data_IF_713433091614
#
_entry.id   IF_713433091614
#
_cell.length_a   1.000
_cell.length_b   1.000
_cell.length_c   1.000
_cell.angle_alpha   90.00
_cell.angle_beta   90.00
_cell.angle_gamma   90.00
#
_symmetry.space_group_name_H-M   'P 1'
#
loop_
_entity.id
_entity.type
_entity.pdbx_description
1 polymer ?
#
# COMPACT_ATOMS: atom_id res chain seq x y z
N UNK A 1 -8.95 28.72 26.39
CA UNK A 1 -9.07 27.66 27.11
C UNK A 1 -8.59 27.80 28.73
N UNK A 2 -7.40 27.69 28.40
CA UNK A 2 -5.92 28.01 29.58
C UNK A 2 -5.21 28.53 29.39
N UNK A 3 -4.44 29.69 30.57
CA UNK A 3 -3.25 30.49 30.13
C UNK A 3 -2.75 30.02 31.36
N UNK A 4 -1.13 29.80 31.75
CA UNK A 4 0.04 29.57 32.61
C UNK A 4 1.45 29.68 32.14
N UNK A 5 1.81 30.14 33.19
CA UNK A 5 3.59 29.84 32.87
C UNK A 5 3.95 28.74 33.50
N UNK A 6 5.49 28.68 33.09
CA UNK A 6 6.52 27.90 33.79
C UNK A 6 7.89 28.50 33.57
N UNK A 7 8.38 27.64 34.03
CA UNK A 7 10.09 28.25 33.89
C UNK A 7 11.10 27.45 33.17
N UNK A 8 11.69 27.92 32.57
CA UNK A 8 12.40 26.97 31.17
C UNK A 8 13.48 26.87 32.37
N UNK A 9 14.11 25.18 32.27
CA UNK A 9 15.54 24.70 33.60
C UNK A 9 16.71 24.77 32.93
N UNK A 10 17.46 24.74 33.57
CA UNK A 10 19.36 24.87 32.91
C UNK A 10 19.67 24.54 31.42
N UNK A 11 18.98 23.03 31.46
CA UNK A 11 18.92 22.88 30.23
C UNK A 11 18.09 22.55 28.77
N UNK A 12 17.34 23.92 29.04
CA UNK A 12 16.44 24.26 27.94
C UNK A 12 14.73 23.25 28.23
N UNK A 13 14.96 22.63 29.25
CA UNK A 13 13.55 21.88 28.76
C UNK A 13 12.84 22.68 30.15
N UNK A 14 11.11 22.24 29.94
CA UNK A 14 10.20 22.88 30.83
C UNK A 14 8.93 21.67 30.93
N UNK A 15 7.94 21.84 31.66
CA UNK A 15 6.56 20.86 31.58
C UNK A 15 5.84 21.98 32.13
N UNK A 16 4.36 21.50 31.18
CA UNK A 16 3.11 21.71 31.71
C UNK A 16 2.45 20.90 31.96
N UNK A 17 1.33 21.55 32.34
CA UNK A 17 0.12 20.41 32.47
C UNK A 17 -0.85 20.89 32.20
N UNK A 18 -2.12 20.72 31.49
CA UNK A 18 -3.20 21.19 32.01
C UNK A 18 -4.30 20.95 31.48
N UNK A 19 -5.56 20.85 32.47
CA UNK A 19 -6.97 20.16 32.50
C UNK A 19 -7.88 21.00 30.77
N UNK A 20 -7.99 20.28 30.25
CA UNK A 20 -9.37 20.20 29.17
C UNK A 20 -10.68 20.39 29.90
N UNK A 21 -11.06 21.29 30.05
CA UNK A 21 -12.67 21.85 30.49
C UNK A 21 -13.66 20.97 30.15
N UNK A 22 -15.02 19.87 30.71
CA UNK A 22 -15.59 18.98 29.85
C UNK A 22 -16.54 20.02 28.88
N UNK A 23 -16.55 21.25 29.28
CA UNK A 23 -17.86 22.03 28.00
C UNK A 23 -16.20 22.68 27.23
N UNK A 24 -15.37 22.31 26.54
CA UNK A 24 -14.59 22.51 25.72
C UNK A 24 -15.28 22.35 24.99
N UNK A 25 -14.74 23.41 23.58
CA UNK A 25 -15.13 22.81 22.70
C UNK A 25 -14.91 21.70 21.26
N UNK A 26 -15.31 20.87 20.86
CA UNK A 26 -14.48 19.92 20.18
C UNK A 26 -14.01 20.39 18.70
N UNK A 27 -13.09 20.04 18.63
CA UNK A 27 -12.26 20.47 17.41
C UNK A 27 -10.72 20.75 17.08
N UNK A 28 -10.42 21.20 16.45
CA UNK A 28 -9.11 22.15 16.32
C UNK A 28 -8.43 22.90 16.87
N UNK A 29 -7.71 22.59 17.90
CA UNK A 29 -7.30 23.47 18.82
C UNK A 29 -5.36 23.69 18.91
N UNK A 30 -5.25 24.70 19.77
CA UNK A 30 -3.71 24.80 19.54
C UNK A 30 -3.23 25.23 21.02
N UNK A 31 -2.35 25.00 21.28
CA UNK A 31 -0.99 25.36 22.34
C UNK A 31 -0.49 26.24 21.13
N UNK A 32 -0.62 27.59 22.42
CA UNK A 32 0.53 28.92 21.37
C UNK A 32 1.48 28.87 22.63
N UNK A 33 2.55 29.25 22.94
CA UNK A 33 3.81 28.72 23.69
C UNK A 33 4.51 30.57 23.55
N UNK A 34 5.01 31.17 24.44
CA UNK A 34 5.32 32.63 23.99
C UNK A 34 6.68 32.91 25.18
N UNK A 35 8.30 32.80 24.71
CA UNK A 35 9.43 32.98 25.55
C UNK A 35 9.38 34.33 26.20
N UNK A 36 9.13 34.74 27.47
CA UNK A 36 9.54 35.93 27.51
C UNK A 36 11.38 36.39 28.03
N UNK A 37 11.87 37.19 27.55
CA UNK A 37 12.94 37.62 27.96
C UNK A 37 14.08 37.11 26.59
N UNK A 38 13.04 36.91 25.50
CA UNK A 38 13.83 36.53 24.24
C UNK A 38 14.04 37.59 22.85
N UNK A 39 14.02 38.65 23.52
CA UNK A 39 14.17 40.26 22.60
C UNK A 39 15.00 39.71 21.09
N UNK A 40 16.46 38.71 21.75
CA UNK A 40 17.27 38.95 20.77
C UNK A 40 17.16 37.45 19.52
N UNK A 41 15.89 36.79 19.71
CA UNK A 41 15.65 35.73 19.27
C UNK A 41 14.54 35.41 17.87
N UNK A 42 15.25 35.35 16.69
CA UNK A 42 13.81 34.86 15.85
C UNK A 42 12.88 33.63 15.97
N UNK A 43 12.21 33.91 16.97
CA UNK A 43 11.04 32.54 17.45
C UNK A 43 11.02 32.66 18.36
N UNK A 44 10.16 33.39 18.80
CA UNK A 44 9.82 34.20 20.68
C UNK A 44 8.08 33.21 20.81
N UNK A 45 7.40 33.00 19.65
CA UNK A 45 6.38 32.33 19.55
C UNK A 45 6.40 30.86 18.85
N UNK A 46 5.62 29.63 19.71
CA UNK A 46 5.26 28.42 18.90
C UNK A 46 3.91 27.56 19.03
N UNK A 47 3.34 27.41 17.97
CA UNK A 47 1.75 27.09 17.71
C UNK A 47 2.32 25.57 17.78
N UNK A 48 1.28 24.46 19.06
CA UNK A 48 1.47 23.23 18.40
C UNK A 48 0.06 23.08 18.60
N UNK A 49 -0.34 22.23 17.14
CA UNK A 49 -1.80 22.29 16.68
C UNK A 49 -2.02 20.83 17.31
N UNK A 50 -3.24 20.44 18.11
CA UNK A 50 -3.69 19.41 18.77
C UNK A 50 -5.36 19.72 18.16
N UNK A 51 -6.22 17.89 18.74
CA UNK A 51 -7.47 18.34 18.35
C UNK A 51 -8.53 17.93 19.76
N UNK A 52 -9.42 18.28 20.26
CA UNK A 52 -10.56 18.38 21.12
C UNK A 52 -11.34 17.04 20.59
N UNK A 53 -11.59 15.83 21.20
CA UNK A 53 -12.50 15.06 20.64
C UNK A 53 -13.48 14.44 21.58
N UNK A 54 -14.46 13.99 21.58
CA UNK A 54 -15.44 13.17 22.61
C UNK A 54 -14.98 12.18 22.40
N UNK A 55 -14.15 11.51 23.42
CA UNK A 55 -14.17 9.97 23.27
C UNK A 55 -15.34 9.22 23.52
N UNK A 56 -15.60 8.27 22.93
CA UNK A 56 -16.91 7.42 22.98
C UNK A 56 -16.14 6.15 22.94
N UNK A 57 -16.44 5.61 24.02
CA UNK A 57 -15.74 3.71 24.18
C UNK A 57 -16.81 2.61 23.13
N UNK A 58 -15.35 2.32 22.23
CA UNK A 58 -16.14 1.41 21.25
C UNK A 58 -17.10 0.39 21.74
N UNK A 59 -17.94 0.26 20.95
CA UNK A 59 -19.46 -0.95 21.65
C UNK A 59 -19.00 -2.04 20.44
N UNK A 60 -18.55 -1.99 19.68
CA UNK A 60 -18.28 -3.32 18.45
C UNK A 60 -16.75 -3.10 17.97
N UNK A 61 -16.29 -4.50 17.28
CA UNK A 61 -15.18 -4.01 16.70
C UNK A 61 -15.78 -5.16 15.28
N UNK A 62 -14.31 -4.84 14.50
CA UNK A 62 -14.79 -5.25 12.90
C UNK A 62 -13.13 -5.70 12.58
N UNK A 63 -13.62 -6.82 11.93
CA UNK A 63 -12.83 -7.76 11.14
C UNK A 63 -12.79 -7.89 9.93
N UNK A 64 -11.84 -7.75 9.05
CA UNK A 64 -11.74 -8.36 7.72
C UNK A 64 -10.96 -9.54 7.55
N UNK A 65 -11.36 -10.31 6.52
CA UNK A 65 -10.65 -11.37 6.14
C UNK A 65 -10.90 -12.11 4.48
N UNK A 66 -9.96 -12.21 3.43
CA UNK A 66 -9.96 -12.68 2.67
C UNK A 66 -9.71 -14.11 2.52
N UNK A 67 -10.65 -15.23 1.27
CA UNK A 67 -10.64 -16.01 0.69
C UNK A 67 -8.59 -16.44 0.92
N UNK A 68 -8.23 -17.93 1.26
CA UNK A 68 -6.55 -18.03 0.99
C UNK A 68 -6.32 -18.25 -0.15
N UNK A 69 -5.27 -18.01 -0.43
CA UNK A 69 -4.39 -18.04 -1.86
C UNK A 69 -3.73 -18.95 -1.52
N UNK A 70 -3.01 -19.38 -3.60
CA UNK A 70 -2.90 -18.16 -3.89
C UNK A 70 -3.92 -17.70 -5.08
N UNK A 71 -4.18 -16.82 -5.31
CA UNK A 71 -4.99 -15.60 -6.24
C UNK A 71 -4.34 -15.48 -7.57
N UNK A 72 -5.11 -15.81 -8.65
CA UNK A 72 -4.08 -15.55 -10.12
C UNK A 72 -5.79 -14.35 -10.72
N UNK A 73 -5.18 -13.99 -11.61
CA UNK A 73 -5.82 -13.08 -12.65
C UNK A 73 -6.79 -14.01 -13.76
N UNK A 74 -8.18 -13.81 -13.62
CA UNK A 74 -9.33 -14.13 -14.23
C UNK A 74 -9.85 -15.27 -13.55
N UNK A 75 -9.51 -15.04 -12.23
CA UNK A 75 -10.13 -16.32 -10.92
C UNK A 75 -10.74 -14.45 -10.05
N UNK A 76 -11.55 -15.56 -8.66
CA UNK A 76 -12.14 -14.16 -8.02
C UNK A 76 -11.57 -15.02 -6.24
N UNK A 77 -11.83 -13.49 -5.59
CA UNK A 77 -12.12 -13.82 -3.93
C UNK A 77 -13.22 -13.52 -3.57
N UNK A 78 -13.12 -14.23 -2.06
CA UNK A 78 -14.49 -13.52 -1.34
C UNK A 78 -13.59 -12.58 -0.27
N UNK A 79 -14.00 -11.34 -0.02
CA UNK A 79 -13.66 -10.56 1.23
C UNK A 79 -15.01 -10.84 2.22
N UNK A 80 -14.48 -11.00 3.43
CA UNK A 80 -15.70 -10.78 4.54
C UNK A 80 -15.45 -9.86 5.48
N UNK A 81 -16.37 -9.28 5.49
CA UNK A 81 -16.37 -8.53 6.96
C UNK A 81 -17.25 -8.72 8.14
N UNK A 82 -16.48 -8.71 9.40
CA UNK A 82 -17.60 -9.29 10.33
C UNK A 82 -17.27 -8.05 11.74
N UNK A 83 -18.22 -8.08 12.02
CA UNK A 83 -18.57 -6.88 12.81
C UNK A 83 -19.52 -7.35 14.20
N UNK A 84 -19.10 -7.31 15.10
CA UNK A 84 -19.46 -7.74 16.33
C UNK A 84 -19.10 -6.88 18.01
N UNK A 85 -20.15 -6.68 18.80
CA UNK A 85 -20.63 -6.31 20.07
C UNK A 85 -19.41 -6.61 20.87
N UNK A 86 -18.81 -6.21 21.51
CA UNK A 86 -17.90 -6.68 22.71
C UNK A 86 -18.62 -7.01 23.85
N UNK A 87 -20.23 -7.37 23.96
CA UNK A 87 -20.95 -7.26 25.04
C UNK A 87 -21.19 -8.63 24.90
N UNK A 88 -21.08 -9.28 23.46
CA UNK A 88 -21.30 -10.61 22.29
C UNK A 88 -22.89 -10.02 21.24
N UNK A 89 -22.76 -11.27 20.44
CA UNK A 89 -23.47 -10.95 19.17
C UNK A 89 -23.18 -10.14 17.95
N UNK A 90 -23.58 -10.51 16.89
CA UNK A 90 -23.30 -9.92 15.31
C UNK A 90 -23.78 -8.72 15.70
N UNK A 91 -23.45 -7.60 14.87
CA UNK A 91 -23.99 -6.43 14.65
C UNK A 91 -25.50 -6.36 13.25
N UNK A 92 -25.93 -6.73 13.30
CA UNK A 92 -27.40 -7.44 12.08
C UNK A 92 -27.23 -5.63 11.67
N UNK A 93 -27.86 -5.55 10.18
CA UNK A 93 -28.21 -4.59 9.46
C UNK A 93 -27.41 -3.23 9.55
N UNK A 94 -26.05 -3.51 10.08
CA UNK A 94 -24.98 -2.19 9.90
C UNK A 94 -24.43 -1.57 8.18
N UNK A 95 -24.60 -0.20 7.94
CA UNK A 95 -24.30 -0.37 6.85
C UNK A 95 -22.88 -0.54 6.57
N UNK A 96 -22.19 -1.50 5.63
CA UNK A 96 -20.99 -1.41 5.30
C UNK A 96 -20.51 -0.40 3.76
N UNK A 97 -19.59 0.07 3.87
CA UNK A 97 -18.72 0.56 2.81
C UNK A 97 -17.33 -0.47 2.22
N UNK A 98 -17.68 -0.72 0.93
CA UNK A 98 -16.40 -1.32 0.66
C UNK A 98 -15.46 -0.72 -0.04
N UNK A 99 -14.29 -0.61 0.21
CA UNK A 99 -13.26 -0.02 -0.92
C UNK A 99 -12.14 -0.92 -1.49
N UNK A 100 -12.46 -1.22 -2.24
CA UNK A 100 -11.19 -2.19 -2.86
C UNK A 100 -10.06 -1.39 -3.69
N UNK A 101 -8.90 -1.66 -3.99
CA UNK A 101 -8.16 -1.02 -4.66
C UNK A 101 -6.74 -1.54 -5.03
N UNK A 102 -6.14 -1.41 -6.55
CA UNK A 102 -5.52 -2.54 -6.67
C UNK A 102 -4.33 -1.89 -7.09
N UNK A 103 -3.09 -1.99 -6.64
CA UNK A 103 -2.26 -1.88 -6.82
C UNK A 103 -0.91 -2.51 -7.46
N UNK A 104 0.24 -1.93 -8.31
CA UNK A 104 1.53 -3.17 -8.69
C UNK A 104 2.42 -3.47 -7.36
N UNK A 105 2.66 -4.88 -7.13
CA UNK A 105 3.26 -5.70 -6.45
C UNK A 105 4.33 -5.77 -7.06
N UNK A 106 5.24 -6.53 -5.83
CA UNK A 106 6.52 -7.06 -6.06
C UNK A 106 6.59 -8.30 -5.57
N UNK A 107 6.52 -9.93 -6.26
CA UNK A 107 6.66 -10.49 -5.54
C UNK A 107 7.76 -11.20 -5.65
N UNK A 108 8.32 -11.92 -4.85
CA UNK A 108 10.04 -12.94 -4.66
C UNK A 108 9.69 -13.93 -4.12
N UNK A 109 10.02 -14.91 -5.26
CA UNK A 109 9.36 -16.41 -4.58
C UNK A 109 10.16 -16.97 -3.78
N UNK A 110 10.25 -17.65 -2.55
CA UNK A 110 11.26 -18.11 -1.26
C UNK A 110 12.70 -18.56 -2.16
N UNK A 111 14.10 -18.73 -1.58
CA UNK A 111 15.46 -18.33 -2.23
C UNK A 111 15.62 -18.31 -3.03
N UNK A 112 14.62 -16.89 -3.46
CA UNK A 112 14.93 -16.16 -4.74
C UNK A 112 15.34 -15.27 -4.84
N UNK A 113 16.08 -14.43 -3.76
CA UNK A 113 15.87 -12.66 -3.45
C UNK A 113 17.25 -12.01 -4.48
N UNK A 114 18.19 -12.89 -4.47
CA UNK A 114 19.26 -12.46 -6.33
C UNK A 114 18.77 -12.07 -7.38
N UNK A 115 17.34 -12.81 -7.56
CA UNK A 115 16.61 -12.43 -8.81
C UNK A 115 15.51 -10.99 -8.71
N UNK A 116 15.57 -10.11 -10.07
CA UNK A 116 14.56 -9.38 -9.93
C UNK A 116 13.09 -10.19 -10.80
N UNK A 117 12.09 -9.92 -10.01
CA UNK A 117 10.55 -10.45 -10.46
C UNK A 117 10.15 -9.03 -10.54
N UNK A 118 9.18 -9.37 -11.81
CA UNK A 118 7.80 -8.57 -11.80
C UNK A 118 8.38 -7.12 -12.55
N UNK A 119 7.54 -6.15 -12.33
CA UNK A 119 8.11 -4.70 -12.83
C UNK A 119 9.38 -4.60 -12.92
N UNK A 120 10.32 -3.97 -13.58
CA UNK A 120 11.40 -3.27 -12.90
C UNK A 120 11.15 -1.92 -12.12
N UNK A 121 11.62 -2.10 -11.20
CA UNK A 121 12.03 -0.83 -10.16
C UNK A 121 12.84 0.05 -11.09
N UNK A 122 11.93 1.05 -11.94
CA UNK A 122 12.34 2.25 -12.96
C UNK A 122 12.57 3.56 -11.65
N UNK A 123 13.69 3.75 -11.41
CA UNK A 123 14.23 4.80 -10.73
C UNK A 123 13.53 5.92 -11.24
N UNK A 124 12.48 6.40 -11.51
CA UNK A 124 11.21 7.23 -11.33
C UNK A 124 10.37 7.61 -10.41
N UNK A 125 10.76 8.22 -9.03
CA UNK A 125 10.46 9.32 -8.69
C UNK A 125 9.69 10.37 -9.06
N UNK A 126 9.63 10.68 -10.43
CA UNK A 126 9.50 12.15 -10.85
C UNK A 126 8.16 11.70 -11.76
N UNK A 127 8.30 10.33 -12.41
CA UNK A 127 6.87 9.71 -13.11
C UNK A 127 6.16 8.87 -12.17
N UNK A 128 5.23 9.31 -11.49
CA UNK A 128 4.22 8.45 -11.17
C UNK A 128 2.93 8.90 -12.25
N UNK A 129 3.00 8.11 -13.35
CA UNK A 129 1.58 8.74 -14.13
C UNK A 129 0.48 8.54 -13.30
N UNK A 130 -0.21 9.36 -14.25
CA UNK A 130 -1.76 9.23 -13.37
C UNK A 130 -2.87 7.80 -13.60
N UNK A 131 -1.61 7.06 -15.02
CA UNK A 131 -2.24 5.42 -14.89
C UNK A 131 -1.38 4.71 -13.88
N UNK A 132 -0.93 5.01 -13.18
CA UNK A 132 0.00 4.62 -11.78
C UNK A 132 -1.29 4.41 -10.79
N UNK A 133 -2.19 5.50 -10.77
CA UNK A 133 -3.32 5.55 -9.57
C UNK A 133 -4.03 4.42 -9.45
N UNK A 134 -3.95 3.66 -8.13
CA UNK A 134 -4.82 2.94 -7.98
C UNK A 134 -6.42 2.72 -8.06
N UNK A 135 -6.52 1.70 -9.24
CA UNK A 135 -8.11 1.63 -9.32
C UNK A 135 -8.96 1.55 -8.15
N UNK A 136 -9.65 2.25 -7.92
CA UNK A 136 -10.36 2.26 -6.61
C UNK A 136 -12.05 1.67 -7.09
N UNK A 137 -12.48 1.20 -6.62
CA UNK A 137 -13.86 0.73 -6.66
C UNK A 137 -14.40 0.60 -4.85
N UNK A 138 -15.56 1.13 -5.30
CA UNK A 138 -16.64 1.58 -4.24
C UNK A 138 -17.81 0.37 -4.13
N UNK A 139 -18.33 -0.50 -3.12
CA UNK A 139 -19.56 -0.56 -3.25
C UNK A 139 -20.50 -0.42 -1.48
N UNK A 140 -21.57 -0.35 -1.69
CA UNK A 140 -22.49 -0.62 -0.33
C UNK A 140 -23.55 -1.80 -0.12
N UNK A 141 -23.44 -1.93 1.03
CA UNK A 141 -24.14 -3.37 1.54
C UNK A 141 -24.56 -3.43 2.92
N UNK A 142 -25.18 -4.10 3.58
CA UNK A 142 -25.56 -4.29 5.28
C UNK A 142 -24.74 -5.53 5.40
N UNK A 143 -24.51 -5.62 6.85
CA UNK A 143 -24.53 -6.88 7.32
C UNK A 143 -25.73 -7.64 7.30
N UNK A 144 -25.67 -8.94 8.01
CA UNK A 144 -26.49 -10.27 7.76
C UNK A 144 -27.20 -10.16 9.43
N UNK A 145 -27.82 -11.09 9.60
CA UNK A 145 -28.19 -11.37 10.86
C UNK A 145 -26.96 -11.77 12.15
N UNK A 146 -26.19 -12.25 11.48
CA UNK A 146 -25.16 -12.37 12.00
C UNK A 146 -23.71 -11.36 11.81
N UNK A 147 -24.03 -9.89 11.47
CA UNK A 147 -22.87 -9.10 11.63
C UNK A 147 -22.12 -9.17 10.57
N UNK A 148 -22.17 -10.08 9.80
CA UNK A 148 -21.28 -10.73 8.49
C UNK A 148 -21.82 -10.08 7.02
N UNK A 149 -20.78 -9.41 6.18
CA UNK A 149 -21.20 -9.31 4.85
C UNK A 149 -19.88 -9.71 4.49
N UNK A 150 -20.39 -10.41 2.12
CA UNK A 150 -19.22 -11.17 2.19
C UNK A 150 -19.24 -10.13 0.26
N UNK A 151 -18.10 -9.81 -0.05
CA UNK A 151 -17.73 -9.45 -1.11
C UNK A 151 -17.18 -10.37 -1.89
N UNK A 152 -17.96 -10.51 -3.41
CA UNK A 152 -17.20 -10.84 -4.50
C UNK A 152 -16.42 -9.98 -5.17
N UNK A 153 -14.65 -10.19 -5.38
CA UNK A 153 -14.10 -9.16 -5.94
C UNK A 153 -13.57 -10.16 -6.98
N UNK A 154 -13.74 -10.00 -8.50
CA UNK A 154 -13.41 -10.61 -9.30
C UNK A 154 -12.03 -9.76 -10.15
N UNK A 155 -10.71 -10.79 -10.82
CA UNK A 155 -9.96 -10.21 -11.07
C UNK A 155 -9.92 -10.54 -12.68
N UNK A 156 -10.77 -10.22 -13.19
CA UNK A 156 -10.79 -9.98 -14.66
C UNK A 156 -10.30 -8.62 -15.32
N UNK A 157 -10.18 -7.80 -14.71
CA UNK A 157 -9.96 -6.58 -15.24
C UNK A 157 -8.63 -5.90 -14.36
N UNK A 158 -7.52 -7.06 -13.58
CA UNK A 158 -6.68 -7.06 -13.76
C UNK A 158 -5.65 -7.33 -14.98
N UNK A 159 -4.49 -5.91 -15.07
CA UNK A 159 -3.42 -6.58 -16.05
C UNK A 159 -2.69 -7.77 -15.88
N UNK A 160 -2.62 -8.68 -16.57
CA UNK A 160 -1.84 -9.78 -16.25
C UNK A 160 -0.39 -9.92 -16.15
N UNK A 161 0.31 -8.32 -16.67
CA UNK A 161 1.79 -8.61 -16.33
C UNK A 161 2.55 -8.85 -15.53
N UNK A 162 2.25 -8.72 -14.19
CA UNK A 162 2.42 -8.79 -13.13
C UNK A 162 1.67 -8.56 -11.88
N UNK A 163 2.21 -8.80 -10.33
CA UNK A 163 1.52 -9.32 -9.62
C UNK A 163 0.79 -8.07 -9.06
N UNK A 164 -0.35 -8.23 -8.58
CA UNK A 164 -1.02 -6.80 -7.99
C UNK A 164 -1.48 -7.14 -6.45
N UNK A 165 -1.37 -6.54 -5.69
CA UNK A 165 -1.80 -6.53 -4.50
C UNK A 165 -3.16 -5.58 -4.16
N UNK A 166 -4.29 -6.76 -3.65
CA UNK A 166 -5.57 -5.81 -3.96
C UNK A 166 -5.70 -5.77 -1.90
N UNK A 167 -6.18 -4.51 -1.40
CA UNK A 167 -6.14 -4.15 -0.26
C UNK A 167 -8.19 -3.95 -0.17
N UNK A 168 -8.55 -4.60 0.41
CA UNK A 168 -10.35 -4.42 0.70
C UNK A 168 -10.15 -3.68 2.49
N UNK A 169 -10.89 -2.72 1.98
CA UNK A 169 -11.10 -1.99 3.12
C UNK A 169 -12.63 -2.24 3.57
N UNK A 170 -12.85 -2.09 4.49
CA UNK A 170 -14.93 -1.90 4.78
C UNK A 170 -14.93 -1.55 6.11
N UNK A 171 -15.47 -0.47 6.02
CA UNK A 171 -16.18 0.18 7.15
C UNK A 171 -17.48 0.33 7.57
N UNK A 172 -17.83 -0.14 8.92
CA UNK A 172 -18.74 -0.90 9.10
C UNK A 172 -19.29 0.28 10.19
N UNK A 173 -20.93 0.89 9.54
CA UNK A 173 -21.31 2.05 10.63
C UNK A 173 -22.46 1.57 11.03
N UNK A 174 -22.51 1.89 12.47
CA UNK A 174 -23.39 1.26 13.65
C UNK A 174 -25.00 2.27 13.66
N UNK A 175 -25.91 1.88 14.27
CA UNK A 175 -27.25 3.05 14.44
C UNK A 175 -26.83 4.12 14.86
N UNK A 176 -25.85 4.35 15.73
CA UNK A 176 -25.17 5.63 16.36
C UNK A 176 -24.62 6.13 16.09
N UNK A 177 -24.21 6.02 14.52
CA UNK A 177 -22.83 6.64 13.65
C UNK A 177 -21.51 6.29 14.42
N UNK A 178 -21.90 5.35 14.81
CA UNK A 178 -19.86 4.91 14.80
C UNK A 178 -19.98 3.98 13.64
N UNK A 179 -18.54 4.31 13.65
CA UNK A 179 -17.96 3.64 12.00
C UNK A 179 -16.42 2.83 12.43
N UNK A 180 -16.43 2.17 12.37
CA UNK A 180 -15.12 1.16 12.38
C UNK A 180 -14.32 0.50 11.02
N UNK A 181 -12.86 0.38 10.88
CA UNK A 181 -12.50 -0.26 9.65
C UNK A 181 -11.97 -1.22 9.70
N UNK A 182 -11.83 -2.42 9.33
CA UNK A 182 -10.76 -3.68 8.88
C UNK A 182 -10.55 -3.54 7.38
N UNK A 183 -9.03 -3.84 7.45
CA UNK A 183 -8.68 -4.10 6.19
C UNK A 183 -8.36 -5.61 5.98
N UNK A 184 -8.46 -6.32 4.89
CA UNK A 184 -7.52 -7.19 4.19
C UNK A 184 -6.81 -6.89 3.07
N UNK A 185 -5.60 -7.90 3.20
CA UNK A 185 -4.76 -7.50 2.37
C UNK A 185 -4.48 -8.73 1.20
N UNK A 186 -4.34 -9.17 -0.15
CA UNK A 186 -4.23 -10.17 -1.13
C UNK A 186 -3.53 -10.02 -1.87
N UNK A 187 -2.72 -10.90 -2.80
CA UNK A 187 -1.64 -10.70 -3.71
C UNK A 187 -2.00 -11.63 -4.70
N UNK A 188 -2.34 -11.23 -6.05
CA UNK A 188 -3.08 -11.93 -7.27
C UNK A 188 -1.77 -11.58 -8.34
N UNK A 189 -1.42 -13.18 -8.68
CA UNK A 189 -0.08 -13.39 -9.77
C UNK A 189 -1.26 -13.62 -10.76
N UNK A 190 -0.15 -12.72 -11.98
CA UNK A 190 -0.38 -13.50 -13.39
C UNK A 190 -0.56 -14.79 -13.37
N UNK A 191 0.09 -15.62 -13.18
CA UNK A 191 0.33 -17.08 -13.62
C UNK A 191 0.98 -17.76 -12.16
N UNK A 192 0.56 -19.15 -12.18
CA UNK A 192 1.17 -20.42 -11.36
C UNK A 192 2.57 -19.85 -11.22
N UNK A 193 3.24 -19.63 -12.24
CA UNK A 193 4.53 -19.66 -12.51
C UNK A 193 5.12 -18.35 -12.79
N UNK A 194 6.47 -17.65 -12.33
CA UNK A 194 7.28 -16.81 -12.70
C UNK A 194 8.80 -16.16 -13.37
N UNK A 195 8.89 -15.53 -14.19
CA UNK A 195 10.17 -15.23 -14.34
C UNK A 195 10.75 -14.18 -13.59
N UNK A 196 12.13 -14.78 -13.39
CA UNK A 196 13.39 -14.22 -12.71
C UNK A 196 14.60 -13.39 -12.97
N UNK A 197 14.90 -12.55 -13.41
CA UNK A 197 16.58 -11.96 -13.90
C UNK A 197 17.39 -11.44 -13.15
N UNK A 198 18.48 -11.78 -13.47
CA UNK A 198 19.58 -11.14 -12.70
C UNK A 198 21.03 -10.86 -13.73
N UNK A 199 20.92 -9.80 -13.59
CA UNK A 199 22.39 -9.33 -14.29
C UNK A 199 23.54 -9.38 -13.52
N UNK A 200 24.67 -8.91 -14.26
CA UNK A 200 26.06 -9.22 -13.26
C UNK A 200 26.22 -7.15 -12.96
N UNK A 201 25.71 -6.57 -14.08
CA UNK A 201 26.20 -5.11 -13.56
C UNK A 201 24.94 -4.46 -14.58
N UNK A 202 24.73 -3.60 -14.02
CA UNK A 202 23.42 -2.17 -14.40
C UNK A 202 24.05 -1.22 -14.84
N UNK A 203 25.70 -1.47 -15.36
CA UNK A 203 26.40 -0.17 -15.93
C UNK A 203 27.34 -1.45 -16.86
N UNK A 204 27.28 -0.97 -18.68
CA UNK A 204 27.81 -1.82 -19.15
C UNK A 204 28.43 -0.37 -19.54
N UNK A 205 30.02 -0.41 -20.57
CA UNK A 205 30.51 0.00 -20.91
C UNK A 205 29.79 -0.03 -22.16
N UNK A 206 30.11 0.90 -23.78
CA UNK A 206 29.97 0.66 -24.70
C UNK A 206 30.96 -0.97 -25.54
N UNK A 207 30.16 -1.50 -25.78
CA UNK A 207 30.58 -2.36 -27.20
C UNK A 207 30.74 -3.66 -26.18
N UNK A 208 30.67 -3.88 -24.81
CA UNK A 208 30.53 -4.71 -23.48
C UNK A 208 29.33 -5.76 -24.05
N UNK A 209 29.46 -6.82 -23.75
CA UNK A 209 28.55 -7.88 -23.47
C UNK A 209 27.84 -7.58 -22.32
N UNK A 210 26.42 -7.80 -22.65
CA UNK A 210 25.82 -8.35 -21.54
C UNK A 210 25.29 -9.25 -21.08
N UNK A 211 25.70 -10.14 -19.58
CA UNK A 211 25.57 -11.18 -19.39
C UNK A 211 23.88 -11.09 -18.35
N UNK A 212 23.15 -11.85 -19.03
CA UNK A 212 22.00 -11.84 -17.27
C UNK A 212 21.52 -13.39 -17.48
N UNK A 213 21.53 -13.67 -16.06
CA UNK A 213 20.96 -15.04 -15.69
C UNK A 213 19.41 -15.00 -15.68
N UNK A 214 18.69 -15.93 -16.09
CA UNK A 214 17.19 -15.94 -16.60
C UNK A 214 16.98 -17.31 -15.87
N UNK A 215 15.64 -17.37 -14.62
CA UNK A 215 15.30 -18.58 -13.97
C UNK A 215 13.50 -18.75 -14.57
N UNK A 216 13.15 -19.15 -14.10
CA UNK A 216 11.75 -20.12 -13.92
C UNK A 216 11.42 -20.58 -12.79
N UNK A 217 10.35 -20.10 -12.05
CA UNK A 217 9.57 -20.99 -10.90
C UNK A 217 8.43 -21.16 -10.84
N UNK A 218 8.53 -21.68 -9.79
CA UNK A 218 6.77 -21.79 -9.14
C UNK A 218 6.46 -20.57 -8.25
N UNK A 219 5.60 -20.24 -7.61
CA UNK A 219 5.30 -19.44 -6.46
C UNK A 219 6.12 -20.01 -5.38
N UNK A 220 6.39 -21.01 -5.07
CA UNK A 220 7.59 -21.44 -3.64
C UNK A 220 8.67 -21.62 -4.40
N UNK A 221 9.20 -21.27 -5.37
CA UNK A 221 10.54 -20.75 -5.66
C UNK A 221 11.24 -21.93 -6.45
N UNK A 222 10.33 -22.73 -6.68
CA UNK A 222 11.21 -24.15 -7.46
C UNK A 222 11.59 -23.99 -8.69
N UNK A 223 11.97 -24.21 -9.09
CA UNK A 223 12.74 -24.01 -10.43
C UNK A 223 12.21 -25.08 -11.52
N UNK A 224 11.65 -24.76 -12.48
CA UNK A 224 10.73 -25.12 -13.70
C UNK A 224 11.66 -25.64 -14.97
N UNK A 225 11.97 -26.95 -15.28
CA UNK A 225 12.83 -26.77 -16.50
C UNK A 225 11.54 -26.78 -17.68
N UNK A 226 12.03 -26.20 -18.62
CA UNK A 226 11.64 -26.89 -20.25
C UNK A 226 10.21 -25.85 -21.03
N UNK A 227 10.40 -24.51 -20.00
CA UNK A 227 9.30 -23.31 -20.48
C UNK A 227 10.37 -22.64 -21.37
N UNK A 228 9.45 -21.97 -22.55
CA UNK A 228 10.12 -21.42 -23.64
C UNK A 228 9.91 -19.92 -22.84
N UNK A 229 10.59 -18.94 -23.17
CA UNK A 229 11.11 -17.55 -22.37
C UNK A 229 11.42 -16.36 -23.46
N UNK A 230 10.60 -16.16 -24.07
CA UNK A 230 11.02 -14.83 -24.70
C UNK A 230 11.73 -13.62 -23.99
N UNK A 231 12.75 -13.26 -25.07
CA UNK A 231 13.17 -12.51 -24.48
C UNK A 231 13.24 -10.90 -25.67
N UNK A 232 12.88 -9.56 -24.96
CA UNK A 232 13.02 -8.78 -25.72
C UNK A 232 13.89 -7.44 -24.81
N UNK A 233 14.70 -7.07 -26.02
CA UNK A 233 16.03 -6.17 -25.42
C UNK A 233 15.17 -4.82 -26.72
N UNK A 234 15.14 -3.67 -25.96
CA UNK A 234 15.07 -2.43 -26.08
C UNK A 234 15.63 -2.01 -25.67
N UNK A 235 15.92 -0.68 -26.56
CA UNK A 235 17.03 0.70 -26.54
C UNK A 235 15.70 1.47 -26.09
N UNK A 236 15.80 1.95 -24.65
CA UNK A 236 14.70 3.79 -24.30
C UNK A 236 15.80 4.25 -24.33
N UNK A 237 15.73 5.93 -24.88
CA UNK A 237 16.25 6.80 -24.54
C UNK A 237 15.60 7.69 -24.12
N UNK A 238 15.77 8.77 -22.84
CA UNK A 238 15.00 9.64 -22.52
C UNK A 238 15.50 10.88 -22.77
N UNK A 239 14.64 11.69 -22.87
CA UNK A 239 14.95 13.12 -23.72
C UNK A 239 14.27 13.89 -22.20
N UNK A 240 14.74 15.10 -21.93
CA UNK A 240 14.05 15.83 -21.12
C UNK A 240 13.57 17.47 -21.83
N UNK A 241 12.22 17.42 -21.65
CA UNK A 241 11.89 19.18 -22.22
C UNK A 241 11.77 19.69 -20.58
N UNK A 242 12.55 20.30 -20.01
CA UNK A 242 12.00 20.98 -18.60
C UNK A 242 11.97 20.22 -17.61
N UNK A 243 10.63 19.80 -16.97
CA UNK A 243 9.95 19.34 -16.04
C UNK A 243 9.44 18.11 -16.88
N UNK A 244 9.43 17.92 -17.92
CA UNK A 244 9.11 16.59 -18.63
C UNK A 244 9.66 15.81 -19.17
N UNK A 245 9.74 14.30 -19.54
CA UNK A 245 10.53 13.03 -20.10
C UNK A 245 9.58 12.75 -20.96
N UNK A 246 10.23 12.70 -22.46
CA UNK A 246 9.51 12.04 -23.19
C UNK A 246 10.71 10.44 -23.38
N UNK A 247 10.22 9.21 -23.71
CA UNK A 247 10.64 8.18 -23.78
C UNK A 247 10.80 7.82 -25.34
N UNK A 248 11.59 7.71 -26.08
CA UNK A 248 11.61 6.85 -26.91
C UNK A 248 12.41 5.66 -27.30
N UNK A 249 11.59 4.91 -27.91
CA UNK A 249 12.00 3.26 -27.76
C UNK A 249 12.06 3.11 -29.11
N UNK A 250 13.22 2.73 -29.47
CA UNK A 250 14.31 2.09 -30.59
C UNK A 250 13.34 0.58 -30.96
N UNK A 251 13.94 0.34 -32.09
CA UNK A 251 14.19 -1.10 -32.71
C UNK A 251 14.28 -2.40 -31.39
N UNK A 252 13.23 -3.39 -30.91
CA UNK A 252 13.77 -4.52 -30.35
C UNK A 252 14.49 -5.38 -30.68
N UNK A 253 15.53 -6.01 -30.40
CA UNK A 253 15.90 -7.52 -30.41
C UNK A 253 15.21 -8.69 -29.86
N UNK A 254 14.93 -9.75 -30.44
CA UNK A 254 14.15 -10.64 -29.86
C UNK A 254 14.76 -12.17 -30.05
N UNK A 255 14.75 -12.76 -28.73
CA UNK A 255 15.14 -14.02 -28.77
C UNK A 255 14.44 -15.22 -28.04
N UNK A 256 14.78 -16.45 -27.67
CA UNK A 256 14.02 -17.23 -26.99
C UNK A 256 14.84 -18.39 -26.66
N UNK A 257 14.50 -18.51 -25.13
CA UNK A 257 15.50 -19.55 -24.24
C UNK A 257 15.25 -20.46 -23.89
N UNK A 258 15.06 -21.83 -23.13
CA UNK A 258 14.19 -22.79 -22.75
C UNK A 258 14.97 -23.07 -20.91
N UNK A 259 13.92 -22.65 -20.53
CA UNK A 259 14.04 -22.85 -18.49
C UNK A 259 15.24 -24.00 -18.50
N UNK A 260 15.97 -24.12 -17.77
CA UNK A 260 16.89 -25.22 -17.02
C UNK A 260 16.22 -25.47 -15.74
N UNK A 261 16.68 -26.49 -14.85
CA UNK A 261 16.26 -26.91 -13.32
C UNK A 261 17.53 -25.55 -12.64
N UNK A 262 18.14 -25.22 -13.37
CA UNK A 262 19.09 -23.73 -12.90
C UNK A 262 19.18 -22.95 -13.76
N UNK A 263 19.72 -21.55 -13.46
CA UNK A 263 19.41 -20.30 -14.45
C UNK A 263 20.15 -20.50 -15.35
N UNK A 264 19.37 -20.24 -16.35
CA UNK A 264 20.14 -19.62 -18.20
C UNK A 264 20.45 -18.30 -18.64
#
# INVERSE_FOLDING_TARGET
IAKGSTSVDSDGGFHLAFDIPKAANLGNAHIALELDGARQFHGESHRHPFQVQEFRKPEFEVTAQSTEGPHYVGKHAIGTVSASYFAGGGLPDAEVEWNVSAADASFVPPNRAGYHFGKPNRWSWWSQSEKDRPAREEWKAKTDAAGQHRLRVDFDGLEPAYARQLDLEASVTDVNRQSWTARSTMLVHPANVTVGLREESTVLAAGKSLNLDMIVTDLDGTAIAGRPVGVKLERVTTRWHGSTSEEDIGPAETCSVTSTTESV
#
